data_IF_830316716410
#
_entry.id   IF_830316716410
#
_cell.length_a   1.000
_cell.length_b   1.000
_cell.length_c   1.000
_cell.angle_alpha   90.00
_cell.angle_beta   90.00
_cell.angle_gamma   90.00
#
_symmetry.space_group_name_H-M   'P 1'
#
loop_
_entity.id
_entity.type
_entity.pdbx_description
1 polymer ?
#
# COMPACT_ATOMS: atom_id res chain seq x y z
N UNK A 1 38.51 50.41 6.74
CA UNK A 1 37.77 49.34 6.79
C UNK A 1 35.77 49.16 6.47
N UNK A 2 35.99 48.56 5.58
CA UNK A 2 34.41 48.33 5.52
C UNK A 2 33.87 47.00 6.03
N UNK A 3 32.73 47.01 6.72
CA UNK A 3 31.90 45.54 7.50
C UNK A 3 31.31 44.72 6.00
N UNK A 4 31.37 43.93 5.43
CA UNK A 4 30.33 43.54 4.76
C UNK A 4 28.87 42.81 5.36
N UNK A 5 27.80 43.29 4.66
CA UNK A 5 26.80 42.93 5.17
C UNK A 5 26.36 41.24 5.11
N UNK A 6 25.94 40.66 5.89
CA UNK A 6 26.18 39.12 6.24
C UNK A 6 25.13 38.41 5.16
N UNK A 7 24.50 38.12 4.36
CA UNK A 7 24.57 36.90 3.64
C UNK A 7 22.77 36.91 4.71
N UNK A 8 21.43 36.69 4.54
CA UNK A 8 21.15 35.87 4.99
C UNK A 8 20.93 34.80 4.99
N UNK A 9 20.55 33.80 5.94
CA UNK A 9 20.89 32.19 6.09
C UNK A 9 19.06 31.87 5.56
N UNK A 10 19.03 30.85 4.61
CA UNK A 10 17.51 30.49 4.04
C UNK A 10 16.89 29.88 5.49
N UNK A 11 15.99 30.77 6.10
CA UNK A 11 15.03 30.54 7.26
C UNK A 11 14.16 28.73 6.45
N UNK A 12 14.59 27.88 7.42
CA UNK A 12 13.66 26.78 7.33
C UNK A 12 12.40 26.79 8.49
N UNK A 13 11.24 26.89 7.60
CA UNK A 13 9.95 27.45 8.28
C UNK A 13 9.56 26.13 9.41
N UNK A 14 10.46 24.75 9.81
CA UNK A 14 9.99 23.97 10.44
C UNK A 14 10.67 24.00 11.56
N UNK A 15 10.98 24.91 11.94
CA UNK A 15 12.10 25.40 13.45
C UNK A 15 11.37 26.25 14.41
N UNK A 16 10.35 26.85 14.07
CA UNK A 16 9.33 28.24 14.88
C UNK A 16 8.62 27.06 15.73
N UNK A 17 9.06 26.69 17.18
CA UNK A 17 8.88 25.92 18.01
C UNK A 17 7.74 26.88 18.96
N UNK A 18 6.35 27.04 18.53
CA UNK A 18 5.63 27.77 19.47
C UNK A 18 4.76 26.43 19.51
N UNK A 19 4.22 26.63 21.00
CA UNK A 19 3.22 25.51 21.69
C UNK A 19 1.80 25.28 21.09
N UNK A 20 1.34 25.49 19.96
CA UNK A 20 0.05 25.56 19.27
C UNK A 20 0.18 24.05 18.56
N UNK A 21 -0.43 22.94 19.08
CA UNK A 21 -0.47 22.58 18.61
C UNK A 21 0.27 21.10 18.32
N UNK A 22 0.42 20.32 18.68
CA UNK A 22 1.45 18.52 18.30
C UNK A 22 0.05 18.04 17.18
N UNK A 23 -0.30 17.80 17.51
CA UNK A 23 -1.12 17.53 16.38
C UNK A 23 -1.26 17.98 14.76
N UNK A 24 -1.61 20.03 15.25
CA UNK A 24 -1.34 20.85 13.68
C UNK A 24 0.07 20.74 13.16
N UNK A 25 1.14 20.05 13.55
CA UNK A 25 2.38 20.01 13.47
C UNK A 25 3.06 18.60 12.93
N UNK A 26 2.04 17.50 13.66
CA UNK A 26 2.26 15.93 12.82
C UNK A 26 1.39 16.27 11.55
N UNK A 27 0.30 17.00 11.26
CA UNK A 27 -0.24 17.18 9.99
C UNK A 27 0.79 17.91 8.99
N UNK A 28 1.35 18.69 9.35
CA UNK A 28 2.48 19.05 8.52
C UNK A 28 3.62 18.60 8.03
N UNK A 29 4.00 16.75 8.94
CA UNK A 29 5.30 16.60 8.21
C UNK A 29 4.46 15.08 7.66
N UNK A 30 3.48 15.18 7.32
CA UNK A 30 3.19 13.82 6.39
C UNK A 30 3.72 13.89 4.99
N UNK A 31 4.93 13.10 5.05
CA UNK A 31 5.77 12.66 3.59
C UNK A 31 5.07 11.70 2.88
N UNK A 32 5.92 11.17 2.19
CA UNK A 32 5.21 9.90 0.78
C UNK A 32 5.09 8.86 1.76
N UNK A 33 5.93 8.36 2.81
CA UNK A 33 6.11 7.32 3.30
C UNK A 33 4.36 7.16 3.99
N UNK A 34 3.95 8.24 4.59
CA UNK A 34 3.02 8.32 5.40
C UNK A 34 1.68 7.68 4.74
N UNK A 35 2.24 8.30 3.79
CA UNK A 35 0.41 8.47 2.51
C UNK A 35 0.64 6.93 1.56
N UNK A 36 2.01 6.33 1.24
CA UNK A 36 2.23 5.00 1.02
C UNK A 36 1.83 3.61 2.26
N UNK A 37 1.70 4.32 3.23
CA UNK A 37 0.97 3.25 5.05
C UNK A 37 -0.45 3.53 4.59
N UNK A 38 -0.84 4.80 4.33
CA UNK A 38 -2.37 5.02 4.52
C UNK A 38 -3.15 3.85 3.55
N UNK A 39 -2.32 3.98 2.31
CA UNK A 39 -3.00 2.87 1.09
C UNK A 39 -2.69 1.83 1.03
N UNK A 40 -1.84 1.39 1.74
CA UNK A 40 -1.69 -0.28 2.36
C UNK A 40 -2.65 -0.95 2.67
N UNK A 41 -3.55 0.22 3.20
CA UNK A 41 -4.92 -0.71 3.72
C UNK A 41 -5.82 -0.24 2.73
N UNK A 42 -5.56 -1.09 1.30
CA UNK A 42 -6.59 -1.05 0.49
C UNK A 42 -7.46 -1.80 0.66
N UNK A 43 -9.06 -1.82 0.00
CA UNK A 43 -10.09 -2.55 0.08
C UNK A 43 -9.21 -4.47 0.02
N UNK A 44 -8.12 -4.60 -0.78
CA UNK A 44 -8.13 -5.89 -1.16
C UNK A 44 -7.40 -6.38 0.24
N UNK A 45 -6.59 -5.55 0.77
CA UNK A 45 -6.21 -5.91 2.09
C UNK A 45 -7.31 -5.71 3.28
N UNK A 46 -8.11 -4.70 3.32
CA UNK A 46 -9.47 -5.02 4.25
C UNK A 46 -10.11 -6.20 4.02
N UNK A 47 -10.53 -6.56 2.71
CA UNK A 47 -10.59 -7.99 2.72
C UNK A 47 -10.12 -9.02 2.62
N UNK A 48 -8.69 -9.37 2.55
CA UNK A 48 -8.10 -10.14 3.29
C UNK A 48 -8.04 -10.44 4.88
N UNK A 49 -8.02 -9.38 5.48
CA UNK A 49 -7.40 -9.55 6.74
C UNK A 49 -9.12 -9.99 7.28
N UNK A 50 -10.21 -9.33 6.58
CA UNK A 50 -11.76 -9.86 6.99
C UNK A 50 -11.59 -11.22 6.95
N UNK A 51 -11.51 -11.86 5.73
CA UNK A 51 -11.21 -13.42 5.52
C UNK A 51 -9.89 -14.39 6.44
N UNK A 52 -9.04 -13.60 6.68
CA UNK A 52 -8.21 -14.30 7.67
C UNK A 52 -8.65 -14.50 9.41
N UNK A 53 -9.07 -13.46 9.76
CA UNK A 53 -9.62 -14.02 11.24
C UNK A 53 -11.11 -14.01 10.84
N UNK A 54 -12.15 -13.79 10.41
CA UNK A 54 -13.35 -14.87 9.53
C UNK A 54 -12.85 -16.89 9.53
N UNK A 55 -12.02 -16.59 8.77
CA UNK A 55 -11.99 -18.07 8.73
C UNK A 55 -11.21 -19.06 9.99
N UNK A 56 -9.45 -18.42 10.39
CA UNK A 56 -8.55 -19.07 11.21
C UNK A 56 -8.86 -18.06 12.56
N UNK A 57 -9.70 -17.63 13.14
CA UNK A 57 -9.86 -16.39 14.30
C UNK A 57 -8.36 -15.63 14.43
N UNK A 58 -7.68 -16.10 15.46
CA UNK A 58 -6.87 -15.81 16.00
C UNK A 58 -5.35 -16.43 15.78
N UNK A 59 -5.44 -17.22 14.60
CA UNK A 59 -4.03 -18.13 14.43
C UNK A 59 -3.72 -17.26 13.44
N UNK A 60 -4.00 -16.45 12.93
CA UNK A 60 -2.93 -15.19 11.84
C UNK A 60 -2.58 -14.24 12.58
N UNK A 61 -2.93 -13.91 13.59
CA UNK A 61 -2.57 -12.73 14.52
C UNK A 61 -0.95 -11.83 14.46
N UNK A 62 0.13 -13.35 14.75
CA UNK A 62 1.38 -12.99 14.98
C UNK A 62 1.55 -12.79 13.52
N UNK A 63 0.68 -12.86 12.39
CA UNK A 63 1.82 -11.94 11.26
C UNK A 63 2.24 -10.47 11.37
N UNK A 64 0.94 -10.05 11.86
CA UNK A 64 1.13 -8.43 12.44
C UNK A 64 2.16 -8.11 12.47
N UNK A 65 2.46 -9.28 13.51
CA UNK A 65 3.84 -8.65 14.81
C UNK A 65 5.46 -8.84 13.57
N UNK A 66 5.07 -10.07 12.60
CA UNK A 66 5.97 -10.28 11.63
C UNK A 66 6.17 -9.40 10.71
N UNK A 67 5.62 -9.45 10.09
CA UNK A 67 5.05 -8.13 8.90
C UNK A 67 5.69 -7.19 8.94
N UNK A 68 5.74 -6.32 10.20
CA UNK A 68 5.67 -4.86 10.56
C UNK A 68 7.35 -4.81 9.90
N UNK A 69 8.49 -5.32 10.52
CA UNK A 69 9.73 -5.12 10.35
C UNK A 69 9.98 -5.51 9.13
N UNK A 70 9.39 -6.29 8.51
CA UNK A 70 9.77 -6.58 6.85
C UNK A 70 9.40 -5.59 5.98
N UNK A 71 8.42 -5.12 6.05
CA UNK A 71 7.64 -4.05 5.21
C UNK A 71 8.42 -3.19 5.10
N UNK A 72 8.35 -2.39 6.58
CA UNK A 72 8.97 -1.04 6.59
C UNK A 72 10.49 -0.94 6.20
N UNK A 73 11.43 -2.36 6.19
CA UNK A 73 12.39 -2.31 6.24
C UNK A 73 12.87 -2.09 4.44
N UNK A 74 11.69 -2.89 3.65
CA UNK A 74 11.65 -2.68 2.48
C UNK A 74 10.96 -1.85 1.78
N UNK A 75 9.70 -0.99 2.20
CA UNK A 75 9.39 0.51 1.46
C UNK A 75 10.75 1.32 2.17
N UNK A 76 11.43 1.45 2.81
CA UNK A 76 12.68 2.37 3.18
C UNK A 76 13.86 2.30 2.22
N UNK A 77 13.96 0.41 2.04
CA UNK A 77 14.87 0.49 1.00
C UNK A 77 14.53 1.23 -0.50
N UNK A 78 13.00 0.99 -0.57
CA UNK A 78 12.69 2.36 -2.52
C UNK A 78 12.61 3.20 -1.99
N UNK A 79 12.01 4.08 -0.80
CA UNK A 79 12.45 5.46 -0.65
C UNK A 79 14.09 5.99 -0.72
N UNK A 80 14.67 4.92 0.07
CA UNK A 80 16.42 5.19 -0.10
C UNK A 80 16.98 5.27 -1.45
N UNK A 81 16.81 4.47 -2.39
CA UNK A 81 16.89 4.01 -4.05
C UNK A 81 16.42 5.17 -4.66
N UNK A 82 14.69 6.21 -4.45
CA UNK A 82 14.38 7.04 -5.37
C UNK A 82 15.14 8.15 -4.67
N UNK A 83 15.70 8.44 -3.53
CA UNK A 83 16.40 9.66 -2.96
C UNK A 83 17.54 9.72 -3.71
N UNK A 84 18.52 8.63 -3.62
CA UNK A 84 19.77 8.75 -3.65
C UNK A 84 19.84 8.66 -5.28
N UNK A 85 18.93 7.35 -5.83
CA UNK A 85 19.52 7.89 -7.70
C UNK A 85 18.81 8.80 -8.18
N UNK A 86 17.94 9.67 -7.50
CA UNK A 86 17.09 10.72 -8.17
C UNK A 86 15.48 9.95 -9.49
N UNK A 87 15.64 8.79 -9.40
CA UNK A 87 14.76 8.16 -10.56
C UNK A 87 14.31 6.84 -9.31
N UNK A 88 12.75 6.29 -9.92
CA UNK A 88 12.26 5.44 -9.84
C UNK A 88 12.97 4.16 -10.18
N UNK A 89 12.25 3.17 -9.37
CA UNK A 89 12.90 1.59 -9.37
C UNK A 89 13.28 1.11 -10.96
N UNK A 90 12.20 1.58 -12.23
CA UNK A 90 11.88 1.18 -13.54
C UNK A 90 12.79 1.80 -13.70
N UNK A 91 13.24 3.34 -13.48
CA UNK A 91 14.41 4.32 -14.23
C UNK A 91 15.91 3.58 -13.65
N UNK A 92 16.01 3.04 -12.48
CA UNK A 92 17.44 2.04 -11.82
C UNK A 92 17.34 1.24 -12.85
N UNK A 93 16.44 0.21 -13.08
CA UNK A 93 16.28 -0.72 -14.05
C UNK A 93 16.81 -0.69 -15.18
N UNK A 94 16.14 -0.22 -15.52
CA UNK A 94 16.87 0.53 -17.36
C UNK A 94 17.90 1.22 -17.49
N UNK A 95 18.52 1.42 -16.43
CA UNK A 95 20.00 2.19 -16.64
C UNK A 95 21.21 1.00 -16.62
N UNK A 96 20.91 0.12 -15.31
CA UNK A 96 21.92 -0.67 -14.54
C UNK A 96 21.53 -1.97 -15.00
N UNK A 97 20.24 -2.49 -15.63
CA UNK A 97 20.16 -4.22 -15.58
C UNK A 97 19.67 -3.99 -17.55
N UNK A 98 19.62 -5.65 -17.68
CA UNK A 98 19.11 -6.13 -18.72
C UNK A 98 17.89 -5.64 -19.01
N UNK A 99 17.19 -5.40 -20.36
CA UNK A 99 15.78 -5.15 -20.74
C UNK A 99 14.69 -6.09 -20.54
N UNK A 100 15.47 -7.17 -20.76
CA UNK A 100 14.38 -8.13 -20.39
C UNK A 100 13.72 -8.89 -18.73
N UNK A 101 14.80 -7.98 -17.96
CA UNK A 101 14.77 -7.91 -16.58
C UNK A 101 13.86 -7.18 -15.92
N UNK A 102 14.24 -5.76 -16.88
CA UNK A 102 12.75 -4.65 -16.74
C UNK A 102 11.60 -4.35 -17.48
N UNK A 103 11.79 -5.30 -18.62
CA UNK A 103 10.19 -5.19 -19.23
C UNK A 103 9.70 -6.57 -18.54
N UNK A 104 10.00 -7.96 -17.98
CA UNK A 104 9.74 -8.75 -16.87
C UNK A 104 8.78 -8.18 -15.62
N UNK A 105 9.64 -7.28 -14.98
CA UNK A 105 8.72 -6.63 -13.89
C UNK A 105 8.26 -5.98 -13.71
N UNK A 106 8.27 -4.80 -14.84
CA UNK A 106 6.98 -4.05 -15.37
C UNK A 106 6.04 -4.50 -15.75
N UNK A 107 6.17 -5.31 -16.74
CA UNK A 107 4.80 -6.09 -16.75
C UNK A 107 3.86 -7.19 -15.98
N UNK A 108 4.53 -7.74 -15.18
CA UNK A 108 4.05 -8.16 -14.16
C UNK A 108 3.01 -7.47 -12.96
N UNK A 109 3.99 -6.54 -12.84
CA UNK A 109 3.78 -5.42 -12.08
C UNK A 109 2.05 -4.57 -12.61
N UNK A 110 2.30 -4.07 -13.81
CA UNK A 110 0.96 -3.48 -14.32
C UNK A 110 0.05 -4.30 -14.53
N UNK A 111 0.59 -6.08 -14.80
CA UNK A 111 -0.72 -6.88 -15.10
C UNK A 111 -1.36 -6.77 -13.54
N UNK A 112 -0.79 -7.00 -12.41
CA UNK A 112 -1.64 -7.20 -11.09
C UNK A 112 -2.04 -5.66 -10.48
N UNK A 113 -1.31 -4.79 -10.59
CA UNK A 113 -2.14 -3.74 -10.24
C UNK A 113 -3.53 -3.18 -11.09
N UNK A 114 -3.35 -3.63 -11.89
CA UNK A 114 -4.58 -3.51 -12.99
C UNK A 114 -5.58 -4.14 -12.60
N UNK A 115 -5.77 -5.37 -12.34
CA UNK A 115 -6.24 -6.29 -11.57
C UNK A 115 -6.67 -5.89 -10.18
N UNK A 116 -5.71 -5.18 -9.38
CA UNK A 116 -6.00 -4.65 -7.92
C UNK A 116 -7.23 -3.50 -8.08
N UNK A 117 -6.58 -3.10 -9.26
CA UNK A 117 -7.87 -2.01 -9.05
C UNK A 117 -8.77 -1.99 -9.68
N UNK A 118 -9.14 -3.00 -10.59
CA UNK A 118 -10.39 -3.34 -10.80
C UNK A 118 -11.27 -3.89 -9.74
N UNK A 119 -10.52 -5.29 -8.86
CA UNK A 119 -11.28 -5.65 -7.78
C UNK A 119 -11.73 -4.23 -6.76
N UNK A 120 -10.54 -3.18 -6.38
CA UNK A 120 -10.88 -1.94 -5.41
C UNK A 120 -12.25 -0.93 -5.80
N UNK A 121 -12.55 -1.15 -7.21
CA UNK A 121 -13.42 -0.41 -7.76
C UNK A 121 -14.65 -1.22 -7.62
N UNK A 122 -14.69 -2.82 -7.65
CA UNK A 122 -15.50 -3.29 -7.55
C UNK A 122 -16.45 -3.27 -5.84
N UNK A 123 -15.23 -3.26 -5.11
CA UNK A 123 -15.19 -3.06 -3.77
C UNK A 123 -16.08 -1.82 -3.36
N UNK A 124 -15.34 -0.35 -4.31
CA UNK A 124 -16.24 0.76 -4.32
C UNK A 124 -17.43 0.84 -3.99
N UNK A 125 -17.57 0.31 -5.60
CA UNK A 125 -19.17 -0.44 -5.82
C UNK A 125 -20.36 -0.88 -4.81
N UNK A 126 -19.74 -1.91 -4.24
CA UNK A 126 -20.03 -2.84 -3.01
C UNK A 126 -20.21 -1.96 -2.00
N UNK A 127 -19.58 -0.92 -1.39
CA UNK A 127 -19.55 -0.29 -0.27
C UNK A 127 -20.73 0.69 -0.49
N UNK A 128 -20.39 1.20 -1.58
CA UNK A 128 -22.08 2.41 -2.07
C UNK A 128 -23.65 1.98 -2.02
N UNK A 129 -23.35 0.56 -2.62
CA UNK A 129 -24.73 -0.63 -2.15
C UNK A 129 -24.68 -0.83 -0.87
N UNK A 130 -23.70 -0.98 0.00
CA UNK A 130 -24.39 -0.68 1.74
C UNK A 130 -24.76 0.52 1.85
N UNK A 131 -25.02 1.72 1.20
CA UNK A 131 -25.25 3.10 1.58
C UNK A 131 -26.31 3.11 1.12
N UNK A 132 -26.45 2.71 0.19
CA UNK A 132 -27.95 3.18 -0.51
C UNK A 132 -27.96 2.05 -1.91
N UNK A 133 -28.86 1.41 -1.84
CA UNK A 133 -29.87 0.54 -2.72
C UNK A 133 -29.54 0.58 -4.33
N UNK A 134 -28.09 1.09 -4.84
CA UNK A 134 -28.12 1.13 -6.11
C UNK A 134 -27.18 -0.23 -6.34
N UNK A 135 -27.63 -0.99 -7.76
CA UNK A 135 -26.55 -2.27 -7.94
C UNK A 135 -25.31 -1.37 -8.34
N UNK A 136 -24.53 -2.55 -7.35
CA UNK A 136 -22.90 -2.50 -7.79
C UNK A 136 -22.68 -2.22 -9.24
N UNK A 137 -23.16 -3.05 -10.19
CA UNK A 137 -22.81 -2.95 -12.26
C UNK A 137 -23.10 -1.55 -12.47
N UNK A 138 -24.39 -0.93 -12.03
CA UNK A 138 -24.37 0.41 -12.75
C UNK A 138 -23.43 1.43 -11.89
N UNK A 139 -23.13 1.27 -10.72
CA UNK A 139 -21.73 1.94 -10.27
C UNK A 139 -20.43 2.03 -10.85
N UNK A 140 -20.23 0.88 -10.94
CA UNK A 140 -18.70 0.53 -11.75
C UNK A 140 -18.50 1.60 -12.89
N UNK A 141 -18.82 1.92 -13.91
CA UNK A 141 -18.80 2.77 -14.94
C UNK A 141 -18.20 4.20 -14.22
N UNK A 142 -19.09 4.73 -14.04
CA UNK A 142 -19.23 5.92 -13.00
C UNK A 142 -18.28 5.82 -12.05
N UNK A 143 -17.82 5.41 -11.37
CA UNK A 143 -16.63 5.12 -10.40
C UNK A 143 -15.26 5.25 -11.17
N UNK A 144 -15.30 4.31 -12.33
CA UNK A 144 -13.99 4.39 -12.59
C UNK A 144 -13.77 5.75 -13.56
N UNK A 145 -14.88 6.06 -14.30
CA UNK A 145 -14.50 7.06 -15.18
C UNK A 145 -14.49 8.44 -13.90
N UNK A 146 -14.95 8.83 -12.92
CA UNK A 146 -14.78 9.71 -11.57
C UNK A 146 -13.34 9.63 -11.44
N UNK A 147 -12.61 8.10 -11.24
CA UNK A 147 -11.41 8.27 -10.64
C UNK A 147 -10.67 8.37 -11.66
N UNK A 148 -10.64 8.53 -12.81
CA UNK A 148 -9.97 8.52 -13.83
C UNK A 148 -9.57 10.37 -13.75
N UNK A 149 -11.21 10.97 -14.06
CA UNK A 149 -11.37 12.17 -13.92
C UNK A 149 -10.50 12.76 -13.03
N UNK A 150 -10.47 12.31 -12.15
CA UNK A 150 -9.87 12.99 -10.73
C UNK A 150 -8.32 12.98 -10.63
N UNK A 151 -8.04 11.96 -11.08
CA UNK A 151 -6.77 11.80 -11.51
C UNK A 151 -5.93 12.59 -12.57
N UNK A 152 -6.53 13.12 -13.41
CA UNK A 152 -6.28 13.49 -14.50
C UNK A 152 -6.41 14.95 -14.53
N UNK A 153 -7.62 15.17 -13.80
CA UNK A 153 -7.78 16.80 -12.94
C UNK A 153 -7.40 17.47 -11.37
N UNK A 154 -7.52 16.71 -10.94
CA UNK A 154 -7.39 16.93 -9.52
C UNK A 154 -6.11 16.79 -8.96
N UNK A 155 -5.69 17.28 -8.28
CA UNK A 155 -4.40 17.87 -7.33
C UNK A 155 -4.37 16.59 -6.79
N UNK A 156 -2.94 15.50 -6.68
CA UNK A 156 -3.27 14.24 -6.02
C UNK A 156 -3.07 14.59 -4.51
N UNK A 157 -2.43 15.94 -4.02
CA UNK A 157 -2.49 16.06 -2.87
C UNK A 157 -3.64 16.23 -1.63
N UNK A 158 -4.59 16.94 -3.09
CA UNK A 158 -6.23 17.14 -2.28
C UNK A 158 -6.79 15.71 -2.06
N UNK A 159 -6.66 15.37 -3.01
CA UNK A 159 -6.90 13.45 -3.07
C UNK A 159 -6.31 12.64 -1.69
N UNK A 160 -5.25 13.02 -1.96
CA UNK A 160 -4.81 12.15 -0.88
C UNK A 160 -5.12 12.71 0.33
N UNK A 161 -5.27 13.89 1.07
CA UNK A 161 -5.74 14.60 1.90
C UNK A 161 -7.17 14.25 2.23
N UNK A 162 -7.91 13.95 1.11
CA UNK A 162 -9.51 13.76 1.63
C UNK A 162 -9.97 12.56 1.71
N UNK A 163 -9.28 11.93 0.98
CA UNK A 163 -9.56 10.25 1.23
C UNK A 163 -8.68 9.76 2.62
N UNK A 164 -7.65 10.11 3.24
CA UNK A 164 -7.02 9.60 4.43
C UNK A 164 -7.90 9.59 5.44
N UNK A 165 -8.75 10.77 5.40
CA UNK A 165 -9.68 10.95 6.40
C UNK A 165 -10.77 9.90 6.45
N UNK A 166 -11.33 9.56 5.41
CA UNK A 166 -12.24 8.28 5.07
C UNK A 166 -11.60 7.30 5.60
N UNK A 167 -10.37 6.40 5.07
CA UNK A 167 -9.75 5.68 5.40
C UNK A 167 -9.76 5.21 7.24
N UNK A 168 -9.53 6.97 7.76
CA UNK A 168 -9.45 6.83 9.34
C UNK A 168 -10.48 6.28 9.81
N UNK A 169 -11.96 6.12 9.01
CA UNK A 169 -12.64 4.96 9.73
C UNK A 169 -12.43 4.00 9.98
N UNK A 170 -11.33 3.21 9.22
CA UNK A 170 -11.04 1.93 9.61
C UNK A 170 -10.44 2.03 11.30
N UNK A 171 -10.01 2.85 11.80
CA UNK A 171 -9.61 2.75 13.11
C UNK A 171 -10.87 2.63 13.96
N UNK A 172 -11.98 2.33 13.37
CA UNK A 172 -13.35 1.36 14.48
C UNK A 172 -13.02 0.29 14.60
N UNK A 173 -12.54 -0.68 13.60
CA UNK A 173 -11.94 -2.08 14.18
C UNK A 173 -11.02 -1.84 15.37
N UNK A 174 -10.06 -1.04 15.81
CA UNK A 174 -9.66 -0.86 17.23
C UNK A 174 -10.67 -0.96 18.22
N UNK A 175 -11.33 -0.17 18.17
CA UNK A 175 -12.90 -0.03 18.68
C UNK A 175 -13.79 -0.92 18.94
N UNK A 176 -14.14 -1.98 18.11
CA UNK A 176 -14.92 -3.23 17.56
C UNK A 176 -14.24 -4.24 18.43
N UNK A 177 -12.66 -4.36 18.30
CA UNK A 177 -11.83 -5.63 19.37
C UNK A 177 -12.35 -5.33 20.90
N UNK A 178 -11.95 -4.09 20.86
CA UNK A 178 -12.10 -4.27 22.58
C UNK A 178 -13.54 -4.36 23.10
N UNK A 179 -14.73 -4.54 22.31
CA UNK A 179 -16.18 -4.18 22.62
C UNK A 179 -16.37 -5.61 22.22
N UNK A 180 -15.62 -6.25 21.45
CA UNK A 180 -16.27 -7.85 21.38
C UNK A 180 -15.25 -8.65 22.49
N UNK A 181 -14.41 -8.06 23.46
CA UNK A 181 -14.32 -8.53 24.86
C UNK A 181 -13.40 -9.88 24.36
N UNK A 182 -12.71 -10.02 23.53
CA UNK A 182 -11.62 -11.37 23.71
C UNK A 182 -10.82 -11.83 24.58
N UNK A 183 -10.68 -13.36 24.58
CA UNK A 183 -9.96 -13.89 25.83
C UNK A 183 -8.46 -12.78 25.65
N UNK A 184 -7.71 -12.24 26.24
CA UNK A 184 -6.43 -11.73 26.08
C UNK A 184 -5.67 -12.48 25.97
N UNK A 185 -5.50 -13.37 27.16
CA UNK A 185 -4.66 -14.60 26.92
C UNK A 185 -4.66 -15.43 25.50
N UNK A 186 -5.67 -16.27 24.93
CA UNK A 186 -5.14 -16.44 23.48
C UNK A 186 -5.25 -15.20 22.78
N UNK A 187 -4.99 -13.86 22.74
CA UNK A 187 -4.84 -13.60 21.91
C UNK A 187 -3.24 -13.14 21.88
N UNK A 188 -2.37 -12.85 23.00
CA UNK A 188 -1.54 -12.46 23.08
C UNK A 188 -0.91 -13.88 23.16
N UNK A 189 -1.15 -14.95 23.46
CA UNK A 189 -0.80 -16.54 22.86
C UNK A 189 -0.46 -16.16 21.33
N UNK A 190 -1.64 -16.66 20.40
CA UNK A 190 -1.87 -16.29 19.00
C UNK A 190 -1.13 -14.67 18.50
N UNK A 191 -0.50 -14.02 19.15
CA UNK A 191 0.17 -12.66 18.87
C UNK A 191 1.76 -13.19 18.52
N UNK A 192 2.37 -13.95 19.34
CA UNK A 192 3.74 -13.83 19.86
C UNK A 192 3.89 -15.35 19.51
N UNK A 193 3.23 -16.59 19.65
CA UNK A 193 3.00 -17.99 19.03
C UNK A 193 2.95 -18.12 17.53
N UNK A 194 3.25 -18.42 16.50
CA UNK A 194 3.35 -18.18 15.21
C UNK A 194 2.60 -19.68 14.95
N UNK A 195 1.08 -19.38 14.35
CA UNK A 195 0.51 -20.84 14.40
C UNK A 195 0.46 -21.38 12.78
N UNK A 196 1.11 -22.36 12.39
CA UNK A 196 1.09 -22.72 11.34
C UNK A 196 0.56 -24.62 10.85
N UNK A 197 -0.73 -24.20 10.28
CA UNK A 197 -0.94 -25.26 9.14
C UNK A 197 -0.81 -25.25 7.75
N UNK A 198 -0.16 -26.44 7.60
CA UNK A 198 -0.19 -27.04 6.06
C UNK A 198 -1.34 -27.03 5.11
N UNK A 199 -2.05 -26.78 5.30
CA UNK A 199 -3.82 -26.31 4.62
C UNK A 199 -3.52 -25.55 3.64
N UNK A 200 -4.33 -25.70 1.83
CA UNK A 200 -4.31 -24.93 1.13
C UNK A 200 -4.99 -23.64 1.50
N UNK A 201 -5.93 -24.07 2.31
CA UNK A 201 -6.77 -22.52 2.64
C UNK A 201 -6.20 -21.48 3.77
N UNK A 202 -5.42 -22.39 4.56
CA UNK A 202 -4.25 -21.22 5.60
C UNK A 202 -3.59 -20.85 4.74
N UNK A 203 -2.52 -21.26 4.07
CA UNK A 203 -1.40 -21.35 3.45
C UNK A 203 -1.86 -19.94 2.42
N UNK A 204 -2.63 -20.24 1.53
CA UNK A 204 -3.65 -18.82 0.88
C UNK A 204 -3.53 -17.66 1.38
N UNK A 205 -3.98 -17.84 3.18
CA UNK A 205 -4.33 -16.81 3.55
C UNK A 205 -3.30 -15.96 3.55
N UNK A 206 -2.37 -17.31 4.09
CA UNK A 206 -0.55 -16.24 4.50
C UNK A 206 0.10 -15.66 3.22
N UNK A 207 -0.11 -16.33 1.72
CA UNK A 207 0.37 -15.48 1.05
C UNK A 207 -0.73 -14.32 0.76
N UNK A 208 -1.87 -14.62 0.60
CA UNK A 208 -2.53 -13.08 0.78
C UNK A 208 -2.35 -12.11 1.34
N UNK A 209 -2.03 -12.13 2.94
CA UNK A 209 -1.18 -11.29 4.13
C UNK A 209 -0.20 -11.03 3.63
N UNK A 210 0.80 -11.94 3.20
CA UNK A 210 1.95 -11.08 3.09
C UNK A 210 2.05 -10.42 1.24
N UNK A 211 1.56 -10.69 0.54
CA UNK A 211 0.98 -10.08 -0.68
C UNK A 211 0.66 -8.80 -0.80
N UNK A 212 -0.37 -8.73 0.43
CA UNK A 212 -0.98 -6.97 0.49
C UNK A 212 -0.36 -6.27 1.15
N UNK A 213 0.13 -6.58 2.11
CA UNK A 213 0.89 -6.09 3.42
C UNK A 213 2.51 -5.65 2.34
N UNK A 214 3.24 -6.79 2.04
CA UNK A 214 4.49 -6.20 1.13
C UNK A 214 3.77 -6.02 -0.09
N UNK A 215 3.38 -5.51 -1.16
CA UNK A 215 2.77 -4.95 -2.16
C UNK A 215 3.67 -4.63 -2.96
N UNK A 216 3.72 -5.16 -4.35
CA UNK A 216 4.82 -4.53 -5.25
C UNK A 216 4.30 -3.25 -5.74
N UNK A 217 3.40 -2.65 -5.85
CA UNK A 217 2.98 -1.39 -5.95
C UNK A 217 3.41 -0.27 -5.36
N UNK A 218 3.49 -0.51 -3.97
CA UNK A 218 4.12 0.53 -2.79
C UNK A 218 5.42 0.61 -3.21
N UNK A 219 6.71 -0.62 -3.60
CA UNK A 219 7.46 -0.21 -4.10
C UNK A 219 8.00 0.64 -4.98
N UNK A 220 7.13 0.45 -5.96
CA UNK A 220 7.33 1.71 -7.31
C UNK A 220 6.97 2.83 -6.96
N UNK A 221 5.53 2.85 -5.87
CA UNK A 221 4.91 4.12 -5.66
C UNK A 221 5.91 4.98 -4.54
N UNK A 222 6.55 4.17 -3.56
CA UNK A 222 7.46 4.75 -3.12
C UNK A 222 8.42 5.82 -3.63
N UNK A 223 10.00 4.92 -4.55
CA UNK A 223 10.91 5.50 -4.65
C UNK A 223 10.11 6.36 -5.83
N UNK A 224 8.74 6.71 -6.74
CA UNK A 224 8.90 7.83 -7.29
C UNK A 224 8.12 8.77 -6.53
N UNK A 225 7.68 8.50 -5.46
CA UNK A 225 6.49 9.97 -4.83
C UNK A 225 7.97 10.66 -3.75
N UNK A 226 9.50 10.23 -3.95
CA UNK A 226 10.35 10.32 -3.05
C UNK A 226 11.02 11.43 -4.12
N UNK A 227 10.46 10.90 -5.61
CA UNK A 227 11.55 11.54 -6.88
C UNK A 227 10.80 12.71 -7.12
N UNK A 228 9.35 12.69 -6.89
CA UNK A 228 8.57 14.25 -7.18
C UNK A 228 8.74 14.96 -5.95
N UNK A 229 8.73 14.62 -4.55
CA UNK A 229 9.14 15.04 -3.71
C UNK A 229 10.43 16.11 -3.96
N UNK A 230 11.67 15.42 -4.58
CA UNK A 230 12.49 16.39 -4.46
C UNK A 230 12.54 17.03 -5.88
N UNK A 231 11.51 16.75 -6.77
CA UNK A 231 11.08 17.93 -8.14
C UNK A 231 10.32 19.21 -7.60
N UNK A 232 9.48 19.03 -6.35
CA UNK A 232 8.79 19.70 -5.51
C UNK A 232 9.12 21.03 -5.00
N UNK A 233 10.78 20.05 -4.39
CA UNK A 233 11.18 20.81 -3.57
C UNK A 233 12.59 21.90 -4.55
N UNK A 234 11.90 21.76 -6.09
CA UNK A 234 12.89 22.48 -7.35
C UNK A 234 14.11 22.11 -7.67
N UNK A 235 14.38 20.73 -7.29
CA UNK A 235 15.21 19.97 -8.08
C UNK A 235 14.51 19.52 -9.43
N UNK A 236 15.08 19.88 -10.19
CA UNK A 236 14.85 19.58 -11.71
C UNK A 236 15.33 18.75 -12.58
N UNK A 237 16.28 18.72 -12.16
CA UNK A 237 17.44 17.89 -13.07
C UNK A 237 18.12 16.38 -12.32
N UNK A 238 18.30 15.70 -13.07
CA UNK A 238 18.31 14.37 -12.56
C UNK A 238 19.41 14.27 -11.47
N UNK A 239 20.93 15.58 -11.83
CA UNK A 239 22.04 15.03 -11.02
C UNK A 239 21.87 16.35 -10.08
N UNK A 240 20.41 17.37 -9.94
CA UNK A 240 20.22 18.06 -8.80
C UNK A 240 19.80 16.96 -7.59
N UNK A 241 18.63 15.78 -8.44
CA UNK A 241 17.74 14.79 -7.51
C UNK A 241 18.86 13.92 -6.97
N UNK A 242 19.85 13.45 -7.26
CA UNK A 242 20.68 12.75 -6.73
C UNK A 242 21.59 13.00 -5.85
N UNK A 243 21.67 11.45 -4.76
CA UNK A 243 21.87 11.71 -3.49
C UNK A 243 21.33 12.49 -2.28
N UNK A 244 21.19 11.97 -1.13
CA UNK A 244 20.32 12.16 0.16
C UNK A 244 21.81 12.38 1.20
N UNK A 245 20.99 13.66 2.15
CA UNK A 245 21.75 13.93 3.45
C UNK A 245 21.59 12.43 4.58
N UNK A 246 22.36 12.41 5.29
CA UNK A 246 21.54 11.33 6.65
C UNK A 246 20.62 11.84 7.26
N UNK A 247 20.16 13.35 7.28
CA UNK A 247 19.33 13.76 7.73
C UNK A 247 18.31 13.51 7.26
N UNK A 248 18.22 13.62 5.83
CA UNK A 248 17.03 13.18 5.04
C UNK A 248 16.82 11.97 4.96
N UNK A 249 17.60 10.94 5.09
CA UNK A 249 17.28 9.16 4.97
C UNK A 249 16.66 9.31 6.29
N UNK A 250 17.21 9.53 7.56
CA UNK A 250 16.44 9.50 8.79
C UNK A 250 14.78 9.92 8.61
N UNK A 251 14.73 11.23 8.31
CA UNK A 251 13.27 11.27 7.89
C UNK A 251 12.43 10.96 7.30
N UNK A 252 12.98 10.78 6.20
CA UNK A 252 12.29 9.53 5.68
C UNK A 252 11.95 8.09 5.88
N UNK A 253 13.02 7.32 6.61
CA UNK A 253 13.10 6.55 7.74
C UNK A 253 12.08 6.49 8.61
N UNK A 254 11.50 7.78 9.35
CA UNK A 254 10.47 7.36 10.37
C UNK A 254 9.28 7.76 9.83
N UNK A 255 9.03 8.70 8.26
CA UNK A 255 7.54 8.78 7.72
C UNK A 255 7.32 7.52 7.59
N UNK A 256 8.28 6.41 6.61
CA UNK A 256 7.86 5.24 6.33
C UNK A 256 7.76 4.47 7.69
N UNK A 257 8.17 4.47 8.48
CA UNK A 257 8.01 3.41 9.69
C UNK A 257 6.54 3.68 10.23
N UNK A 258 6.22 5.27 10.62
CA UNK A 258 5.04 5.73 10.97
C UNK A 258 3.84 5.37 10.11
N UNK A 259 3.79 5.20 8.76
CA UNK A 259 3.23 4.81 8.12
C UNK A 259 2.62 3.41 7.85
N UNK A 260 4.13 2.58 7.82
CA UNK A 260 3.57 1.29 7.98
C UNK A 260 2.98 0.29 8.99
N UNK A 261 3.52 1.55 10.59
CA UNK A 261 2.74 0.84 11.61
C UNK A 261 1.32 1.10 11.68
N UNK A 262 0.85 2.62 11.32
CA UNK A 262 -0.48 2.54 10.97
C UNK A 262 -1.26 1.31 10.74
N UNK A 263 -0.72 1.19 9.32
CA UNK A 263 -1.60 -0.06 8.39
C UNK A 263 -1.71 -1.18 9.13
N UNK A 264 0.32 -1.57 9.39
CA UNK A 264 0.30 -2.71 10.23
C UNK A 264 -0.93 -2.89 11.74
N UNK A 265 -1.34 -2.08 12.77
CA UNK A 265 -1.96 -1.72 13.31
C UNK A 265 -3.59 -1.83 13.22
N UNK A 266 -3.68 -1.25 11.76
CA UNK A 266 -5.46 -1.48 11.33
C UNK A 266 -5.28 -2.86 10.71
N UNK A 267 -4.48 -3.85 10.03
CA UNK A 267 -4.21 -5.17 9.84
C UNK A 267 -4.99 -5.97 11.06
N UNK A 268 -3.61 -5.79 12.12
CA UNK A 268 -3.86 -6.46 13.51
C UNK A 268 -5.29 -6.35 14.07
N UNK A 269 -5.59 -5.30 14.04
CA UNK A 269 -7.19 -5.38 14.54
C UNK A 269 -8.76 -5.19 13.92
N UNK A 270 -8.37 -5.57 12.07
CA UNK A 270 -9.57 -5.47 11.26
C UNK A 270 -9.16 -7.98 11.86
N UNK A 271 -8.01 -8.40 11.73
CA UNK A 271 -7.89 -9.41 11.97
C UNK A 271 -8.61 -10.08 13.07
N UNK A 272 -8.16 -9.43 14.67
CA UNK A 272 -9.09 -9.06 15.69
C UNK A 272 -10.31 -9.41 16.01
N UNK A 273 -10.82 -8.40 15.35
CA UNK A 273 -12.19 -8.15 15.22
C UNK A 273 -12.59 -8.87 14.89
N UNK A 274 -12.68 -9.73 13.52
CA UNK A 274 -13.15 -10.56 12.94
C UNK A 274 -13.31 -11.99 13.62
N UNK A 275 -12.07 -12.34 13.95
CA UNK A 275 -11.64 -13.50 14.61
C UNK A 275 -12.55 -13.37 15.99
N UNK A 276 -12.54 -12.35 16.53
CA UNK A 276 -13.79 -12.56 17.71
C UNK A 276 -14.99 -12.13 17.92
N UNK A 277 -15.58 -11.62 16.78
CA UNK A 277 -16.86 -11.72 16.42
C UNK A 277 -17.19 -12.95 15.19
N UNK A 278 -16.96 -12.67 14.16
CA UNK A 278 -17.21 -13.74 12.76
C UNK A 278 -17.20 -15.33 12.77
N UNK A 279 -16.00 -15.11 13.66
CA UNK A 279 -15.32 -16.51 13.46
C UNK A 279 -16.07 -17.24 15.05
N UNK A 280 -15.93 -16.68 15.98
CA UNK A 280 -16.92 -17.13 17.27
C UNK A 280 -18.66 -17.11 16.90
N UNK A 281 -19.26 -16.47 15.65
CA UNK A 281 -20.51 -16.70 15.50
C UNK A 281 -20.61 -17.37 14.11
N UNK A 282 -19.29 -18.45 13.95
CA UNK A 282 -19.25 -19.73 12.77
C UNK A 282 -19.68 -18.99 11.58
N UNK A 283 -19.22 -17.56 11.13
CA UNK A 283 -19.43 -17.14 10.50
C UNK A 283 -18.00 -17.37 9.27
N UNK A 284 -17.84 -18.57 8.81
CA UNK A 284 -16.08 -18.26 8.35
C UNK A 284 -15.71 -18.06 6.93
N UNK A 285 -17.05 -17.95 6.46
CA UNK A 285 -17.28 -17.53 4.77
C UNK A 285 -17.49 -16.39 4.75
N UNK A 286 -16.97 -15.26 3.89
CA UNK A 286 -17.22 -13.55 3.93
C UNK A 286 -17.07 -13.71 2.39
N UNK A 287 -18.53 -13.31 1.48
CA UNK A 287 -18.96 -13.41 0.09
C UNK A 287 -18.80 -11.80 0.04
N UNK A 288 -19.96 -11.08 1.12
CA UNK A 288 -20.07 -9.40 0.61
C UNK A 288 -19.43 -8.37 1.82
N UNK A 289 -19.76 -7.60 1.27
CA UNK A 289 -18.84 -6.73 2.17
C UNK A 289 -20.00 -6.56 3.52
N UNK A 290 -21.29 -6.83 3.05
CA UNK A 290 -22.51 -6.52 4.72
C UNK A 290 -21.75 -7.99 5.18
N UNK A 291 -21.17 -8.64 5.09
CA UNK A 291 -20.73 -10.04 5.80
C UNK A 291 -19.72 -9.40 6.91
N UNK A 292 -18.63 -9.17 6.11
CA UNK A 292 -17.47 -8.39 6.54
C UNK A 292 -18.15 -7.11 7.47
N UNK A 293 -18.80 -5.91 6.82
CA UNK A 293 -19.45 -4.81 8.07
C UNK A 293 -19.89 -5.91 9.73
N UNK A 294 -20.37 -6.81 9.99
CA UNK A 294 -20.77 -7.51 10.69
C UNK A 294 -19.57 -7.65 11.85
N UNK A 295 -18.39 -7.72 11.72
CA UNK A 295 -17.40 -7.73 12.66
C UNK A 295 -17.73 -6.35 13.44
N UNK A 296 -17.90 -4.98 12.72
CA UNK A 296 -18.01 -3.56 13.52
C UNK A 296 -19.44 -3.85 14.17
N UNK A 297 -20.67 -4.68 14.26
CA UNK A 297 -21.92 -4.71 14.98
C UNK A 297 -21.31 -4.53 16.68
N UNK A 298 -20.39 -4.83 17.30
CA UNK A 298 -20.21 -5.25 18.67
C UNK A 298 -20.01 -3.26 19.32
N UNK A 299 -19.23 -2.19 18.35
CA UNK A 299 -18.75 -1.13 18.51
C UNK A 299 -20.02 -0.51 17.95
N UNK A 300 -20.81 -0.61 16.94
CA UNK A 300 -21.84 0.76 16.23
C UNK A 300 -23.17 0.28 16.12
N UNK A 301 -23.07 -0.98 16.45
CA UNK A 301 -24.77 -1.97 15.95
C UNK A 301 -25.19 -1.74 14.44
N UNK A 302 -26.16 -0.68 14.31
CA UNK A 302 -26.85 -0.71 13.05
C UNK A 302 -25.93 0.65 12.10
N UNK A 303 -24.99 1.24 12.79
CA UNK A 303 -23.78 1.84 11.90
C UNK A 303 -22.78 1.09 11.33
N UNK A 304 -22.39 -0.07 11.46
CA UNK A 304 -21.50 -0.46 10.99
C UNK A 304 -21.16 -0.69 9.59
N UNK A 305 -22.43 -1.18 9.37
CA UNK A 305 -22.47 -1.24 7.49
C UNK A 305 -21.70 0.41 7.06
N UNK A 306 -22.27 1.35 7.19
CA UNK A 306 -22.18 2.65 7.39
C UNK A 306 -20.93 3.08 7.40
N UNK A 307 -20.06 2.63 8.80
CA UNK A 307 -19.04 2.76 9.02
C UNK A 307 -17.72 2.13 7.90
N UNK A 308 -17.59 0.65 7.91
CA UNK A 308 -17.19 0.06 6.82
C UNK A 308 -17.31 0.37 5.67
N UNK A 309 -18.73 1.22 5.30
CA UNK A 309 -19.00 1.76 3.72
C UNK A 309 -17.81 2.31 3.41
N UNK A 310 -18.04 3.73 4.25
CA UNK A 310 -16.81 4.83 4.56
C UNK A 310 -15.47 4.60 3.85
N UNK A 311 -14.99 3.18 4.72
CA UNK A 311 -13.80 2.92 4.62
C UNK A 311 -13.61 2.47 3.84
N UNK A 312 -14.24 1.45 3.29
CA UNK A 312 -13.96 0.98 1.91
C UNK A 312 -14.04 1.83 0.46
N UNK A 313 -14.81 2.86 0.28
CA UNK A 313 -15.00 3.76 -0.12
C UNK A 313 -13.54 4.93 -0.09
N UNK A 314 -13.12 4.98 0.77
CA UNK A 314 -12.12 5.63 1.41
C UNK A 314 -11.23 5.62 0.65
N UNK A 315 -11.07 4.02 1.57
CA UNK A 315 -9.61 3.66 1.34
C UNK A 315 -9.35 2.95 -0.21
N UNK A 316 -10.51 2.49 -1.02
CA UNK A 316 -10.44 2.34 -2.25
C UNK A 316 -9.77 4.03 -3.45
N UNK A 317 -10.75 4.67 -3.32
CA UNK A 317 -10.64 6.16 -3.61
C UNK A 317 -9.26 7.07 -3.28
N UNK A 318 -7.86 6.53 -2.42
CA UNK A 318 -6.83 6.54 -2.53
C UNK A 318 -6.41 5.13 -3.04
N UNK A 319 -6.44 3.74 -2.84
CA UNK A 319 -5.53 3.20 -3.62
C UNK A 319 -5.64 2.84 -4.84
N UNK A 320 -6.92 3.31 -5.79
CA UNK A 320 -6.48 3.30 -6.96
C UNK A 320 -5.85 3.98 -7.57
N UNK A 321 -5.90 5.31 -7.49
CA UNK A 321 -5.22 6.11 -8.08
C UNK A 321 -3.40 5.85 -7.78
N UNK A 322 -3.35 5.14 -6.86
CA UNK A 322 -1.68 4.51 -6.42
C UNK A 322 -1.35 3.59 -6.95
N UNK A 323 -2.27 2.21 -7.19
CA UNK A 323 -2.00 1.22 -7.89
C UNK A 323 -1.75 1.58 -9.51
N UNK A 324 -2.67 2.77 -10.42
CA UNK A 324 -2.45 2.75 -11.84
C UNK A 324 -1.28 4.05 -12.14
N UNK A 325 -1.16 4.68 -10.87
CA UNK A 325 -0.06 5.88 -11.09
C UNK A 325 1.28 4.91 -11.29
N UNK A 326 1.18 4.15 -10.17
CA UNK A 326 2.69 3.50 -10.09
C UNK A 326 2.80 2.19 -11.25
N UNK A 327 1.84 1.96 -11.47
CA UNK A 327 2.04 1.01 -13.29
C UNK A 327 2.32 2.69 -14.20
N UNK A 328 1.78 2.94 -14.17
CA UNK A 328 1.82 4.62 -15.09
C UNK A 328 3.43 4.88 -14.61
N UNK A 329 4.15 5.07 -13.69
CA UNK A 329 5.52 5.36 -13.46
C UNK A 329 6.28 4.21 -14.04
N UNK A 330 6.21 3.35 -13.29
CA UNK A 330 7.07 2.04 -13.96
C UNK A 330 7.25 1.80 -15.76
N UNK A 331 5.87 2.26 -16.42
CA UNK A 331 5.86 1.94 -17.75
C UNK A 331 6.68 3.44 -18.70
N UNK A 332 6.54 4.24 -17.83
CA UNK A 332 7.00 5.94 -18.39
C UNK A 332 8.50 5.90 -18.20
N UNK A 333 9.02 5.27 -17.06
CA UNK A 333 10.32 5.00 -16.65
C UNK A 333 11.26 4.25 -17.50
N UNK A 334 10.12 2.92 -18.03
CA UNK A 334 10.62 2.23 -19.09
C UNK A 334 10.86 2.35 -20.59
N UNK A 335 10.13 3.58 -20.96
CA UNK A 335 10.44 4.29 -22.35
C UNK A 335 10.59 5.82 -22.09
N UNK A 336 11.39 6.01 -21.39
CA UNK A 336 11.65 7.24 -20.96
C UNK A 336 10.67 8.54 -21.39
N UNK A 337 9.49 8.27 -20.60
CA UNK A 337 8.56 9.13 -21.19
C UNK A 337 8.09 10.49 -20.34
N UNK A 338 7.97 11.36 -20.34
CA UNK A 338 7.70 12.65 -19.44
C UNK A 338 6.20 11.79 -18.54
N UNK A 339 6.79 12.13 -17.63
CA UNK A 339 5.90 11.61 -16.22
C UNK A 339 5.56 12.40 -15.30
N UNK A 340 4.62 12.01 -14.35
CA UNK A 340 4.56 12.79 -13.04
C UNK A 340 2.91 13.45 -12.33
N UNK A 341 2.62 13.26 -11.84
CA UNK A 341 0.99 13.77 -11.13
C UNK A 341 0.99 15.12 -11.14
N UNK A 342 2.00 15.90 -10.94
CA UNK A 342 2.10 17.59 -10.81
C UNK A 342 2.17 17.93 -12.62
N UNK A 343 2.26 17.18 -13.18
CA UNK A 343 2.72 17.67 -14.78
C UNK A 343 1.06 17.38 -15.52
N UNK A 344 0.80 18.72 -16.37
CA UNK A 344 -0.05 18.92 -16.83
C UNK A 344 -0.29 17.66 -18.18
N UNK A 345 -1.68 17.40 -17.88
CA UNK A 345 -1.87 15.86 -19.28
C UNK A 345 -0.88 16.30 -20.17
N UNK A 346 -1.17 17.65 -21.12
CA UNK A 346 -0.84 17.73 -22.03
C UNK A 346 0.95 17.36 -22.23
N UNK A 347 1.38 17.52 -21.38
CA UNK A 347 3.07 17.27 -21.46
C UNK A 347 3.53 15.85 -20.87
N UNK A 348 2.34 15.48 -20.41
CA UNK A 348 2.63 13.50 -19.99
C UNK A 348 1.57 13.14 -20.21
N UNK A 349 0.88 13.27 -21.72
CA UNK A 349 0.06 12.62 -22.04
C UNK A 349 -0.29 11.04 -22.29
N UNK A 350 1.33 10.46 -22.31
CA UNK A 350 1.24 8.49 -22.53
C UNK A 350 1.36 8.43 -20.96
N UNK A 351 1.54 8.94 -20.11
CA UNK A 351 1.50 8.96 -18.64
C UNK A 351 0.09 9.32 -17.71
N UNK A 352 -0.92 10.09 -18.58
CA UNK A 352 -2.33 9.91 -17.99
C UNK A 352 -3.16 9.09 -18.68
N UNK A 353 -2.52 8.54 -19.93
CA UNK A 353 -3.40 7.48 -21.10
C UNK A 353 -3.06 6.25 -20.27
N UNK A 354 -2.07 5.93 -19.85
CA UNK A 354 -1.79 4.69 -19.08
C UNK A 354 -2.79 4.46 -17.93
N UNK A 355 -2.86 5.93 -17.26
CA UNK A 355 -3.65 5.65 -15.92
C UNK A 355 -4.96 5.60 -16.25
N UNK A 356 -5.13 6.08 -17.21
CA UNK A 356 -6.74 6.12 -17.82
C UNK A 356 -7.26 4.18 -18.52
N UNK A 357 -6.09 4.22 -19.50
CA UNK A 357 -6.22 2.48 -19.83
C UNK A 357 -6.13 1.60 -18.70
N UNK A 358 -5.38 1.27 -17.33
CA UNK A 358 -5.39 0.57 -16.44
C UNK A 358 -6.18 0.30 -15.63
N UNK A 359 -6.68 1.92 -15.58
CA UNK A 359 -8.22 2.17 -14.46
C UNK A 359 -9.36 1.35 -15.36
N UNK A 360 -9.53 1.97 -16.68
CA UNK A 360 -10.70 1.33 -17.56
C UNK A 360 -10.64 -0.63 -17.92
N UNK A 361 -9.15 -1.14 -17.75
CA UNK A 361 -9.52 -2.41 -18.19
C UNK A 361 -9.51 -3.20 -17.05
N UNK A 362 -9.38 -2.59 -15.96
CA UNK A 362 -9.40 -2.98 -14.27
C UNK A 362 -10.75 -3.19 -14.29
N UNK A 363 -11.38 -2.11 -14.78
CA UNK A 363 -12.99 -2.33 -14.14
C UNK A 363 -13.80 -3.16 -15.16
N UNK A 364 -13.06 -3.97 -16.10
CA UNK A 364 -14.00 -4.98 -17.17
C UNK A 364 -14.22 -6.49 -15.85
N UNK A 365 -13.09 -6.15 -15.37
CA UNK A 365 -13.18 -7.29 -13.87
C UNK A 365 -14.31 -7.85 -13.06
N UNK A 366 -14.85 -6.75 -12.62
CA UNK A 366 -16.10 -6.54 -12.21
C UNK A 366 -17.49 -7.14 -13.37
N UNK A 367 -17.88 -6.72 -14.32
CA UNK A 367 -18.44 -7.69 -15.24
C UNK A 367 -18.43 -9.39 -15.59
N UNK A 368 -17.64 -9.75 -14.39
CA UNK A 368 -17.34 -11.12 -14.55
C UNK A 368 -18.05 -11.82 -13.47
N UNK A 369 -18.20 -13.26 -13.43
CA UNK A 369 -19.46 -13.75 -12.01
C UNK A 369 -18.71 -13.76 -10.60
N UNK A 370 -17.65 -12.99 -10.23
CA UNK A 370 -16.24 -13.06 -9.34
C UNK A 370 -17.20 -12.10 -8.30
N UNK A 371 -17.74 -12.10 -6.76
CA UNK A 371 -17.96 -11.21 -5.99
C UNK A 371 -16.81 -10.79 -5.74
N UNK A 372 -16.98 -9.44 -5.33
CA UNK A 372 -15.80 -8.25 -4.66
C UNK A 372 -15.12 -9.04 -3.70
N UNK A 373 -15.65 -9.61 -2.87
CA UNK A 373 -14.40 -10.05 -1.41
C UNK A 373 -13.80 -11.03 -2.08
N UNK A 374 -14.23 -12.31 -2.54
CA UNK A 374 -13.27 -12.75 -3.33
C UNK A 374 -12.32 -12.46 -4.61
N UNK A 375 -12.57 -11.74 -5.19
CA UNK A 375 -11.45 -10.77 -6.26
C UNK A 375 -10.31 -9.72 -5.52
N UNK A 376 -10.86 -9.05 -4.15
CA UNK A 376 -10.30 -8.68 -3.45
C UNK A 376 -8.64 -10.08 -2.96
N UNK A 377 -9.40 -10.99 -2.49
CA UNK A 377 -8.37 -11.88 -1.78
C UNK A 377 -7.62 -12.34 -2.98
N UNK A 378 -8.05 -12.62 -4.24
CA UNK A 378 -7.40 -13.15 -5.13
C UNK A 378 -6.50 -12.51 -5.90
N UNK A 379 -6.48 -10.86 -5.47
CA UNK A 379 -5.59 -10.18 -6.03
C UNK A 379 -4.31 -10.10 -5.02
N UNK A 380 -4.86 -10.10 -3.47
CA UNK A 380 -3.54 -10.12 -2.52
C UNK A 380 -3.39 -11.63 -2.76
N UNK A 381 -3.42 -12.91 -2.77
CA UNK A 381 -2.88 -13.73 -3.31
C UNK A 381 -1.80 -13.55 -4.37
N UNK A 382 -1.87 -12.84 -5.75
CA UNK A 382 -1.67 -12.84 -7.01
C UNK A 382 -0.22 -11.97 -6.75
N UNK A 383 -0.53 -10.97 -6.23
CA UNK A 383 0.72 -9.78 -5.09
C UNK A 383 1.23 -10.91 -4.06
N UNK A 384 1.04 -11.47 -3.77
CA UNK A 384 2.05 -12.35 -2.84
C UNK A 384 3.01 -13.38 -3.42
N UNK A 385 2.60 -13.55 -4.72
CA UNK A 385 3.26 -14.40 -5.79
C UNK A 385 4.33 -13.52 -6.31
N UNK A 386 3.84 -12.28 -6.94
CA UNK A 386 4.89 -11.39 -7.50
C UNK A 386 5.60 -10.71 -6.85
N UNK A 387 5.62 -10.63 -5.86
CA UNK A 387 6.26 -9.57 -4.54
C UNK A 387 7.98 -10.66 -5.01
N UNK A 388 7.88 -11.30 -4.43
CA UNK A 388 9.06 -11.92 -4.14
C UNK A 388 10.43 -12.18 -5.56
N UNK A 389 10.23 -12.22 -6.64
CA UNK A 389 10.76 -11.97 -7.56
C UNK A 389 11.62 -10.21 -7.44
N UNK A 390 10.28 -9.03 -7.59
CA UNK A 390 10.73 -7.80 -7.30
C UNK A 390 11.90 -7.87 -5.96
N UNK A 391 11.63 -8.58 -4.61
CA UNK A 391 12.12 -8.22 -3.52
C UNK A 391 13.48 -8.62 -3.56
N UNK A 392 13.83 -9.80 -4.78
CA UNK A 392 15.01 -9.99 -5.08
C UNK A 392 15.90 -8.90 -6.11
N UNK A 393 15.39 -8.43 -6.42
CA UNK A 393 15.20 -7.12 -7.65
C UNK A 393 15.65 -5.81 -6.57
N UNK A 394 14.74 -5.34 -5.72
CA UNK A 394 14.97 -4.27 -4.36
C UNK A 394 16.27 -4.75 -3.78
N UNK A 395 17.18 -6.24 -3.35
CA UNK A 395 17.42 -6.10 -2.70
C UNK A 395 19.17 -6.38 -3.30
N UNK A 396 19.29 -6.50 -4.88
CA UNK A 396 20.74 -6.25 -5.72
C UNK A 396 20.68 -5.07 -5.90
N UNK A 397 19.42 -4.18 -6.06
CA UNK A 397 19.74 -2.57 -6.48
C UNK A 397 20.03 -1.78 -4.97
N UNK A 398 19.92 -2.24 -3.84
CA UNK A 398 20.13 -1.58 -2.71
C UNK A 398 20.88 -1.73 -2.33
N UNK A 399 21.88 -3.70 -2.41
CA UNK A 399 23.44 -3.47 -2.30
C UNK A 399 24.59 -3.23 -3.30
N UNK A 400 24.25 -2.38 -4.49
CA UNK A 400 24.74 -2.13 -5.47
C UNK A 400 25.51 -1.36 -5.07
N UNK A 401 26.42 -1.09 -4.95
CA UNK A 401 27.79 -0.28 -4.50
C UNK A 401 27.81 1.47 -6.28
N UNK A 402 27.66 0.65 -6.96
CA UNK A 402 27.71 1.66 -8.42
C UNK A 402 26.37 2.39 -8.35
N UNK A 403 25.18 1.79 -7.74
CA UNK A 403 23.95 2.63 -7.81
C UNK A 403 23.93 3.38 -6.53
N UNK A 404 24.00 2.70 -5.46
CA UNK A 404 24.06 3.46 -3.85
C UNK A 404 25.22 4.14 -3.74
N UNK A 405 26.52 4.21 -4.00
CA UNK A 405 27.34 4.68 -3.28
C UNK A 405 27.66 4.05 -2.39
N UNK A 406 27.65 5.45 -0.75
CA UNK A 406 28.36 4.89 0.50
C UNK A 406 26.89 4.59 0.90
N UNK A 407 25.82 4.39 0.29
CA UNK A 407 24.48 4.07 0.88
C UNK A 407 23.82 2.78 1.08
N UNK A 408 24.52 2.07 0.65
CA UNK A 408 23.87 0.51 1.04
C UNK A 408 23.52 0.03 1.61
N UNK A 409 22.49 -0.97 1.70
CA UNK A 409 22.05 -1.57 2.94
C UNK A 409 22.88 -2.25 4.27
N UNK A 410 22.90 -1.69 5.36
CA UNK A 410 23.17 -1.83 6.60
C UNK A 410 23.12 -3.57 7.00
N UNK A 411 23.66 -4.70 8.13
CA UNK A 411 23.12 -5.67 8.24
C UNK A 411 22.02 -6.09 8.66
N UNK A 412 21.45 -4.76 9.02
CA UNK A 412 19.82 -5.22 9.52
C UNK A 412 19.12 -5.35 8.37
N UNK A 413 19.08 -3.90 7.71
CA UNK A 413 18.29 -3.98 6.52
C UNK A 413 18.37 -5.26 5.27
N UNK A 414 19.74 -5.83 5.15
CA UNK A 414 19.91 -6.97 4.78
C UNK A 414 19.36 -8.20 5.07
N UNK A 415 19.61 -8.23 6.41
CA UNK A 415 18.13 -9.43 7.29
C UNK A 415 17.24 -9.15 6.79
N UNK A 416 16.58 -8.22 7.31
CA UNK A 416 14.57 -7.78 7.05
C UNK A 416 14.82 -8.36 5.57
N UNK A 417 15.03 -8.06 4.88
CA UNK A 417 15.22 -7.80 3.11
C UNK A 417 15.54 -9.17 3.10
N UNK A 418 16.15 -10.06 3.01
CA UNK A 418 16.00 -11.05 2.64
C UNK A 418 15.36 -11.92 3.42
N UNK A 419 15.16 -11.95 4.72
CA UNK A 419 13.95 -12.91 5.27
C UNK A 419 12.90 -12.80 4.32
N UNK A 420 12.52 -11.22 4.72
CA UNK A 420 10.85 -11.30 3.69
C UNK A 420 11.06 -11.95 2.49
N UNK A 421 12.33 -11.63 1.53
CA UNK A 421 12.20 -12.54 0.29
C UNK A 421 12.13 -13.97 0.44
N UNK A 422 12.79 -14.12 1.59
CA UNK A 422 12.74 -16.12 1.07
C UNK A 422 11.26 -16.44 2.27
N UNK A 423 11.18 -15.81 2.99
CA UNK A 423 9.38 -16.18 3.45
C UNK A 423 8.46 -16.51 2.62
N UNK A 424 8.29 -14.79 1.77
CA UNK A 424 7.71 -14.74 0.71
C UNK A 424 7.37 -15.87 -0.74
N UNK A 425 9.00 -16.11 -0.81
CA UNK A 425 9.07 -17.62 -1.62
C UNK A 425 8.39 -18.77 -1.15
N UNK A 426 8.84 -19.07 0.54
CA UNK A 426 8.86 -20.23 0.95
C UNK A 426 7.09 -20.56 1.06
N UNK A 427 6.34 -19.10 1.63
CA UNK A 427 4.70 -19.19 1.28
C UNK A 427 4.30 -19.55 -0.27
N UNK A 428 4.49 -18.73 -1.20
CA UNK A 428 4.35 -19.16 -2.42
C UNK A 428 4.22 -20.45 -2.84
N UNK A 429 5.66 -20.76 -2.74
CA UNK A 429 6.40 -22.36 -3.10
C UNK A 429 5.17 -23.69 -2.43
N UNK A 430 4.89 -23.27 -0.98
CA UNK A 430 4.29 -23.93 -0.59
C UNK A 430 2.58 -23.82 -0.88
N UNK A 431 2.14 -23.27 -1.13
CA UNK A 431 0.73 -22.87 -1.59
C UNK A 431 0.73 -23.58 -3.09
N UNK A 432 1.55 -23.52 -3.93
CA UNK A 432 1.43 -24.18 -4.86
C UNK A 432 2.00 -25.68 -5.11
N UNK A 433 2.39 -26.20 -3.92
CA UNK A 433 2.71 -27.75 -3.84
C UNK A 433 1.64 -28.69 -2.70
N UNK A 434 0.74 -28.01 -2.60
CA UNK A 434 -0.45 -28.12 -1.40
C UNK A 434 -1.61 -27.87 -2.13
N UNK A 435 -1.87 -26.90 -3.43
CA UNK A 435 -2.86 -26.56 -4.41
C UNK A 435 -3.49 -28.10 -4.69
N UNK A 436 -3.16 -28.94 -4.65
CA UNK A 436 -3.41 -30.19 -5.29
C UNK A 436 -3.74 -31.40 -4.55
N UNK A 437 -3.28 -31.28 -3.32
CA UNK A 437 -3.68 -31.92 -2.12
C UNK A 437 -5.14 -31.34 -1.68
#
# INVERSE_FOLDING_TARGET
>A
MRQNPTEPQPHDPRLNHTAHGIFHQIFKVIGPGFVTGASDDDPSGIGTYTVAGASFGFATLWTALFTFPLMAAVQFMCAKIGMITGEGLAGVLRRHYRPGILYAAVCLLLVANTINAGADIGAIAAAINLLAPVSPRLLIVPISILIVLVQIWGSYRLIANAFKWLALSLVAYIGSAFFARPNLHEVLGATFVPTFKLEPQFLSVIVAIFGTTISPYLFFWQANQEVEEEIARGKRTLAERKGASTAELRYAAWDVNIGMLFSNIIMYFIILATGATLFRAGKTHIETAADAAQALQPLVGHFATTLLGIGLIGSGMLAVPILTGSSAYAVAETFGWEHGLDKKPRRASRFYILIAVSTLVGMFINFTRVNAITALFWTSVLNGFLAPPLLVLIMIISNNRTIMENHVNGRIANILGWTATVVMFAAAIALVFTWNQ
#
